data_IF_472521073424
#
_entry.id   IF_472521073424
#
_cell.length_a   1.000
_cell.length_b   1.000
_cell.length_c   1.000
_cell.angle_alpha   90.00
_cell.angle_beta   90.00
_cell.angle_gamma   90.00
#
_symmetry.space_group_name_H-M   'P 1'
#
loop_
_entity.id
_entity.type
_entity.pdbx_description
1 polymer ?
#
# COMPACT_ATOMS: atom_id res chain seq x y z
N UNK A 1 -5.50 16.90 4.08
CA UNK A 1 -4.75 16.25 4.65
C UNK A 1 -4.37 15.47 3.42
N UNK A 2 -4.94 15.01 2.55
CA UNK A 2 -4.88 14.34 0.92
C UNK A 2 -3.36 14.59 0.34
N UNK A 3 -3.16 15.80 0.33
CA UNK A 3 -1.77 15.79 -0.56
C UNK A 3 -0.78 15.08 0.20
N UNK A 4 -0.48 15.45 1.57
CA UNK A 4 0.41 14.69 2.14
C UNK A 4 -0.22 13.13 2.26
N UNK A 5 -0.99 12.65 2.48
CA UNK A 5 -1.55 11.06 2.11
C UNK A 5 -1.10 10.62 0.74
N UNK A 6 -0.96 11.70 -0.33
CA UNK A 6 -0.80 11.22 -1.54
C UNK A 6 0.89 10.94 -1.76
N UNK A 7 1.67 12.49 -0.91
CA UNK A 7 2.52 11.94 -1.14
C UNK A 7 3.72 10.73 -0.22
N UNK A 8 2.76 10.47 0.90
CA UNK A 8 3.55 9.26 1.58
C UNK A 8 3.10 7.74 1.25
N UNK A 9 1.61 7.41 0.44
CA UNK A 9 1.34 6.67 -0.24
C UNK A 9 2.38 6.27 -1.31
N UNK A 10 2.61 7.86 -2.28
CA UNK A 10 3.82 7.58 -3.39
C UNK A 10 5.29 7.15 -3.12
N UNK A 11 5.82 7.72 -1.80
CA UNK A 11 7.00 6.61 -1.32
C UNK A 11 6.43 4.99 -0.92
N UNK A 12 5.54 4.73 -0.49
CA UNK A 12 4.98 3.41 -0.33
C UNK A 12 4.99 2.46 -1.88
N UNK A 13 4.57 3.22 -2.73
CA UNK A 13 4.17 2.29 -3.97
C UNK A 13 5.42 2.23 -4.47
N UNK A 14 6.32 3.55 -4.85
CA UNK A 14 7.71 3.24 -4.81
C UNK A 14 8.62 1.52 -4.63
N UNK A 15 8.05 1.92 -3.04
CA UNK A 15 8.82 0.90 -2.47
C UNK A 15 8.70 -0.43 -2.84
N UNK A 16 7.03 -0.17 -2.79
CA UNK A 16 6.31 -1.70 -3.12
C UNK A 16 6.38 -2.29 -4.56
N UNK A 17 7.14 -1.43 -5.63
CA UNK A 17 7.62 -1.86 -6.70
C UNK A 17 8.93 -2.31 -6.87
N UNK A 18 9.55 -1.77 -6.31
CA UNK A 18 11.48 -2.44 -6.02
C UNK A 18 11.36 -3.87 -5.23
N UNK A 19 10.25 -3.71 -4.30
CA UNK A 19 9.90 -5.34 -3.31
C UNK A 19 9.15 -5.86 -4.56
N UNK A 20 8.38 -5.58 -5.22
CA UNK A 20 8.12 -6.68 -6.21
C UNK A 20 8.10 -6.98 -7.31
N UNK A 21 9.69 -5.90 -7.81
CA UNK A 21 11.01 -5.88 -9.24
C UNK A 21 11.75 -7.19 -8.23
N UNK A 22 12.24 -7.06 -7.04
CA UNK A 22 12.91 -7.89 -6.56
C UNK A 22 12.57 -9.25 -6.27
N UNK A 23 11.09 -9.40 -5.57
CA UNK A 23 10.39 -10.68 -6.13
C UNK A 23 10.16 -11.40 -7.15
N UNK A 24 10.08 -10.96 -8.09
CA UNK A 24 9.96 -11.59 -9.78
C UNK A 24 11.49 -11.79 -10.57
N UNK A 25 12.42 -11.08 -9.91
CA UNK A 25 13.64 -11.19 -10.35
C UNK A 25 14.42 -12.33 -9.42
N UNK A 26 13.74 -13.03 -8.22
CA UNK A 26 14.48 -14.08 -7.64
C UNK A 26 15.16 -13.21 -6.73
N UNK A 27 15.31 -12.18 -6.39
CA UNK A 27 16.47 -11.59 -5.54
C UNK A 27 16.24 -11.19 -3.79
N UNK A 28 16.85 -11.40 -3.25
CA UNK A 28 16.66 -11.26 -1.76
C UNK A 28 15.97 -9.66 -1.54
N UNK A 29 14.79 -9.50 -1.11
CA UNK A 29 14.43 -8.19 -0.54
C UNK A 29 15.07 -7.67 0.61
N UNK A 30 15.58 -6.65 0.86
CA UNK A 30 15.88 -5.99 2.04
C UNK A 30 14.80 -6.00 3.23
N UNK A 31 15.48 -6.57 4.22
CA UNK A 31 13.86 -6.43 5.06
C UNK A 31 13.80 -5.44 5.47
N UNK A 32 14.62 -4.45 5.65
CA UNK A 32 14.39 -3.11 6.50
C UNK A 32 13.74 -2.30 6.03
N UNK A 33 14.08 -2.17 4.40
CA UNK A 33 13.29 -1.74 3.51
C UNK A 33 12.05 -2.04 3.03
N UNK A 34 11.62 -3.47 3.32
CA UNK A 34 10.46 -4.16 3.66
C UNK A 34 9.45 -3.55 4.88
N UNK A 35 10.20 -3.51 5.92
CA UNK A 35 9.64 -2.93 7.20
C UNK A 35 8.95 -1.43 7.35
N UNK A 36 10.03 -0.91 6.41
CA UNK A 36 10.10 0.65 6.11
C UNK A 36 8.50 0.82 5.73
N UNK A 37 8.58 0.34 3.89
CA UNK A 37 7.23 -0.08 3.43
C UNK A 37 5.80 0.05 4.16
N UNK A 38 5.86 -0.97 4.94
CA UNK A 38 4.69 -1.33 5.87
C UNK A 38 4.63 0.01 6.73
N UNK A 39 5.87 0.59 7.51
CA UNK A 39 5.69 1.55 8.75
C UNK A 39 5.43 2.52 7.53
N UNK A 40 5.54 2.90 6.73
CA UNK A 40 4.76 4.41 5.57
C UNK A 40 3.33 3.71 5.05
N UNK A 41 2.87 3.00 5.00
CA UNK A 41 1.64 2.07 4.62
C UNK A 41 0.28 2.25 6.09
N UNK A 42 0.95 2.13 7.09
CA UNK A 42 0.45 2.56 8.34
C UNK A 42 0.00 3.44 8.36
N UNK A 43 1.30 4.50 8.28
CA UNK A 43 1.26 5.82 8.40
C UNK A 43 0.65 7.14 7.15
N UNK A 44 0.51 6.29 5.63
CA UNK A 44 -0.38 6.83 4.88
C UNK A 44 -1.88 6.46 5.42
N UNK A 45 -2.21 5.19 5.50
CA UNK A 45 -3.91 5.06 5.98
C UNK A 45 -4.29 6.18 7.03
N UNK A 46 -3.40 6.41 8.04
CA UNK A 46 -3.67 6.75 9.57
C UNK A 46 -4.13 8.39 8.96
N UNK A 47 -2.92 8.90 7.92
CA UNK A 47 -3.56 10.48 7.09
C UNK A 47 -4.85 10.20 6.61
N UNK A 48 -5.28 8.97 5.61
CA UNK A 48 -6.53 9.17 5.16
C UNK A 48 -7.70 9.13 6.22
N UNK A 49 -7.50 8.44 7.09
CA UNK A 49 -8.63 8.20 8.32
C UNK A 49 -8.52 9.32 9.18
N UNK A 50 -7.74 10.02 9.21
CA UNK A 50 -7.68 11.71 9.44
C UNK A 50 -8.64 12.54 8.84
N UNK A 51 -8.44 12.19 7.31
CA UNK A 51 -9.29 13.29 6.86
C UNK A 51 -11.03 12.84 6.73
N UNK A 52 -10.76 11.77 6.45
CA UNK A 52 -12.55 10.91 7.11
C UNK A 52 -13.54 11.83 8.37
N UNK A 53 -12.38 11.44 9.38
CA UNK A 53 -12.66 12.41 10.67
C UNK A 53 -12.93 13.55 10.72
N UNK A 54 -12.75 14.18 9.54
CA UNK A 54 -12.12 15.51 9.31
C UNK A 54 -13.44 15.77 8.50
N UNK A 55 -14.34 14.92 8.01
CA UNK A 55 -15.78 14.79 6.99
C UNK A 55 -15.26 14.60 5.70
N UNK A 56 -14.28 14.04 5.13
CA UNK A 56 -14.08 13.81 3.71
C UNK A 56 -14.26 12.26 3.64
N UNK A 57 -16.03 11.68 3.27
CA UNK A 57 -16.33 10.53 3.10
C UNK A 57 -16.17 9.86 1.96
N UNK A 58 -15.64 10.65 0.94
CA UNK A 58 -14.80 10.13 -0.18
C UNK A 58 -13.56 9.33 -0.40
N UNK A 59 -12.73 9.27 1.04
CA UNK A 59 -11.85 8.65 1.36
C UNK A 59 -12.43 7.29 1.63
N UNK A 60 -13.63 7.11 2.08
CA UNK A 60 -13.96 5.89 2.94
C UNK A 60 -13.44 4.42 1.71
N UNK A 61 -13.64 4.26 0.89
CA UNK A 61 -12.96 3.51 -0.66
C UNK A 61 -11.43 3.67 -0.39
N UNK A 62 -11.16 4.00 0.17
CA UNK A 62 -9.33 4.13 0.34
C UNK A 62 -9.01 3.16 1.65
N UNK A 63 -9.74 3.69 2.47
CA UNK A 63 -9.63 3.17 3.79
C UNK A 63 -10.18 1.30 3.43
N UNK A 64 -11.14 1.23 3.06
CA UNK A 64 -11.77 -0.57 2.62
C UNK A 64 -10.58 -0.99 2.10
N UNK A 65 -10.38 -0.39 1.15
CA UNK A 65 -8.64 -0.86 -0.38
C UNK A 65 -8.25 -1.13 1.00
N UNK A 66 -7.37 -0.19 1.73
CA UNK A 66 -6.50 -0.24 2.54
C UNK A 66 -6.21 -1.25 3.46
N UNK A 67 -7.43 -1.73 4.14
CA UNK A 67 -7.73 -3.27 4.61
C UNK A 67 -7.27 -4.09 3.93
N UNK A 68 -7.86 -4.16 2.52
CA UNK A 68 -7.54 -5.43 2.17
C UNK A 68 -6.48 -5.77 1.86
N UNK A 69 -6.04 -4.60 1.23
CA UNK A 69 -4.24 -4.61 0.61
C UNK A 69 -3.16 -5.07 2.11
N UNK A 70 -3.53 -3.94 3.20
CA UNK A 70 -2.86 -4.99 4.52
C UNK A 70 -3.13 -6.37 4.97
N UNK A 71 -4.01 -6.64 4.48
CA UNK A 71 -3.98 -8.27 4.75
C UNK A 71 -3.64 -8.80 3.85
N UNK A 72 -3.59 -8.75 2.45
CA UNK A 72 -2.96 -9.64 1.69
C UNK A 72 -1.65 -9.17 2.13
N UNK A 73 -0.75 -8.16 2.12
CA UNK A 73 0.24 -8.16 2.85
C UNK A 73 1.03 -9.20 3.76
N UNK A 74 0.26 -8.64 4.66
CA UNK A 74 0.27 -9.37 6.20
C UNK A 74 0.38 -11.46 5.38
N UNK A 75 -1.15 -11.31 4.93
CA UNK A 75 -0.64 -12.82 4.18
C UNK A 75 0.71 -13.53 3.61
N UNK A 76 0.94 -12.33 2.36
CA UNK A 76 2.41 -12.71 1.76
C UNK A 76 3.40 -12.60 2.94
N UNK A 77 3.47 -11.99 4.05
CA UNK A 77 4.78 -11.56 5.00
C UNK A 77 4.53 -13.47 5.54
N UNK A 78 3.46 -13.84 6.21
CA UNK A 78 3.61 -14.94 6.59
C UNK A 78 3.79 -16.23 5.62
N UNK A 79 3.30 -16.08 4.79
CA UNK A 79 3.52 -17.14 3.67
C UNK A 79 5.48 -17.26 3.07
N UNK A 80 5.70 -16.17 3.03
CA UNK A 80 7.22 -15.79 3.03
C UNK A 80 8.19 -16.52 4.11
N UNK A 81 7.77 -15.90 5.09
CA UNK A 81 8.58 -16.49 6.33
C UNK A 81 8.29 -17.74 6.40
N UNK A 82 6.96 -18.38 6.24
CA UNK A 82 6.92 -20.61 6.26
C UNK A 82 7.33 -21.00 5.72
N UNK A 83 7.35 -20.43 4.11
CA UNK A 83 7.44 -21.71 3.62
C UNK A 83 8.54 -20.48 2.33
N UNK A 84 9.52 -19.81 2.57
CA UNK A 84 10.53 -18.82 1.98
C UNK A 84 10.08 -18.04 0.62
N UNK A 85 8.78 -19.16 -0.08
CA UNK A 85 8.24 -18.32 -1.03
C UNK A 85 7.19 -17.12 -0.87
N UNK A 86 6.94 -16.23 -1.75
CA UNK A 86 6.43 -15.45 -1.83
C UNK A 86 5.23 -15.49 -3.16
N UNK A 87 3.72 -15.96 -2.60
CA UNK A 87 2.92 -16.20 -3.99
C UNK A 87 2.67 -15.76 -4.84
N UNK A 88 3.10 -15.83 -6.16
CA UNK A 88 3.17 -14.56 -7.18
C UNK A 88 1.57 -13.93 -7.55
N UNK A 89 0.32 -14.65 -7.40
CA UNK A 89 -0.95 -14.16 -7.72
C UNK A 89 -0.95 -13.08 -6.07
N UNK A 90 -0.53 -13.85 -5.16
CA UNK A 90 -1.10 -12.62 -4.26
C UNK A 90 -0.16 -11.54 -3.97
N UNK A 91 1.16 -11.29 -4.38
CA UNK A 91 1.90 -9.96 -4.86
C UNK A 91 0.97 -9.67 -5.59
N UNK A 92 0.59 -9.93 -7.04
CA UNK A 92 0.27 -9.06 -7.89
C UNK A 92 -1.04 -8.81 -7.52
N UNK A 93 -2.19 -9.19 -6.74
CA UNK A 93 -3.81 -9.14 -6.14
C UNK A 93 -2.95 -7.52 -5.48
N UNK A 94 -2.21 -8.29 -4.43
CA UNK A 94 -1.63 -6.17 -3.40
C UNK A 94 -1.07 -5.70 -4.14
N UNK A 95 -0.27 -5.94 -5.48
CA UNK A 95 0.33 -4.80 -6.23
C UNK A 95 -0.82 -4.15 -6.77
N UNK A 96 -2.01 -4.79 -7.83
CA UNK A 96 -3.00 -4.44 -8.39
C UNK A 96 -4.04 -3.35 -7.21
N UNK A 97 -4.28 -4.32 -6.72
CA UNK A 97 -5.32 -3.03 -5.22
C UNK A 97 -4.24 -1.48 -4.54
N UNK A 98 -2.88 -1.42 -4.66
CA UNK A 98 -2.64 -0.58 -3.76
C UNK A 98 -2.22 0.14 -5.37
N UNK A 99 -2.25 -0.07 -6.48
CA UNK A 99 -1.78 0.98 -7.71
C UNK A 99 -3.74 1.80 -7.99
N UNK A 100 -4.65 0.99 -7.82
CA UNK A 100 -6.13 1.53 -7.58
C UNK A 100 -6.17 2.72 -6.63
N UNK A 101 -6.00 1.80 -5.25
CA UNK A 101 -6.18 2.95 -4.07
C UNK A 101 -5.49 4.04 -4.59
N UNK A 102 -4.42 4.42 -4.52
CA UNK A 102 -3.46 4.99 -4.87
C UNK A 102 -4.11 5.77 -6.30
N UNK A 103 -4.29 5.45 -7.01
CA UNK A 103 -4.89 6.01 -8.40
C UNK A 103 -6.11 7.03 -7.51
N UNK A 104 -6.80 6.14 -7.04
CA UNK A 104 -8.46 6.86 -6.65
C UNK A 104 -8.12 7.81 -5.57
N UNK A 105 -6.74 7.85 -4.77
CA UNK A 105 -6.21 9.44 -3.60
C UNK A 105 -5.91 10.35 -4.55
N UNK A 106 -4.91 10.02 -5.45
CA UNK A 106 -4.43 10.97 -6.54
C UNK A 106 -6.17 11.59 -7.33
N UNK A 107 -6.83 10.90 -7.33
CA UNK A 107 -7.82 11.95 -8.39
C UNK A 107 -8.38 12.49 -7.08
N UNK A 108 -8.92 12.22 -5.66
CA UNK A 108 -9.37 13.30 -4.81
C UNK A 108 -8.66 14.21 -4.32
N UNK A 109 -7.31 14.02 -5.20
CA UNK A 109 -6.26 15.65 -4.76
C UNK A 109 -6.40 16.46 -6.01
N UNK A 110 -6.61 15.86 -6.95
CA UNK A 110 -6.43 16.81 -8.55
C UNK A 110 -8.19 17.48 -8.71
N UNK A 111 -8.74 16.81 -8.36
CA UNK A 111 -10.24 16.82 -8.48
C UNK A 111 -11.07 17.34 -6.84
N UNK A 112 -10.81 17.94 -5.96
CA UNK A 112 -11.20 18.72 -5.10
C UNK A 112 -12.79 19.40 -5.50
N UNK A 113 -13.68 18.68 -4.58
CA UNK A 113 -15.19 18.62 -4.15
C UNK A 113 -15.06 20.27 -4.04
#
# INVERSE_FOLDING_TARGET
MLLFALLVFTLVAIMGLFLAVDHFKGRPSDRQFAVAHAILAVIGSALVILDALQGDTRVFINIGLAVVIIALGLVLSIRKHKTGVAPKGIVFAHAALAVVCYLILGYFVVVPN
#
